data_IF_131397314105
#
_entry.id   IF_131397314105
#
_cell.length_a   1.000
_cell.length_b   1.000
_cell.length_c   1.000
_cell.angle_alpha   90.00
_cell.angle_beta   90.00
_cell.angle_gamma   90.00
#
_symmetry.space_group_name_H-M   'P 1'
#
loop_
_entity.id
_entity.type
_entity.pdbx_description
1 polymer ?
#
# COMPACT_ATOMS: atom_id res chain seq x y z
N UNK A 1 -15.80 21.74 -0.79
CA UNK A 1 -14.42 21.63 -0.43
C UNK A 1 -13.65 20.59 -1.41
N UNK A 2 -14.04 19.39 -1.89
CA UNK A 2 -13.67 18.92 -3.13
C UNK A 2 -13.37 19.41 -3.99
N UNK A 3 -14.09 20.02 -4.38
CA UNK A 3 -13.88 21.03 -5.51
C UNK A 3 -12.96 22.20 -5.70
N UNK A 4 -13.31 22.69 -4.47
CA UNK A 4 -11.90 23.49 -3.73
C UNK A 4 -10.68 23.30 -4.35
N UNK A 5 -10.25 22.00 -3.50
CA UNK A 5 -8.98 21.28 -3.40
C UNK A 5 -8.62 20.36 -4.88
N UNK A 6 -9.30 20.43 -6.04
CA UNK A 6 -8.77 19.54 -7.05
C UNK A 6 -8.83 20.62 -8.19
N UNK A 7 -9.36 21.99 -8.26
CA UNK A 7 -9.56 23.00 -8.79
C UNK A 7 -10.54 22.63 -10.10
N UNK A 8 -10.13 22.77 -11.70
CA UNK A 8 -10.84 22.78 -12.67
C UNK A 8 -10.83 20.70 -12.59
N UNK A 9 -11.96 20.35 -13.08
CA UNK A 9 -12.51 19.09 -12.83
C UNK A 9 -12.85 18.71 -14.03
N UNK A 10 -12.51 17.45 -14.75
CA UNK A 10 -13.61 16.42 -15.95
C UNK A 10 -14.69 16.54 -15.69
N UNK A 11 -15.51 16.78 -15.52
CA UNK A 11 -16.66 16.49 -15.39
C UNK A 11 -17.52 15.04 -16.21
N UNK A 12 -16.70 14.77 -17.34
CA UNK A 12 -16.74 13.52 -18.04
C UNK A 12 -16.50 12.19 -16.98
N UNK A 13 -15.13 12.92 -16.02
CA UNK A 13 -14.64 11.53 -15.42
C UNK A 13 -14.59 11.78 -14.09
N UNK A 14 -14.87 12.47 -13.66
CA UNK A 14 -15.37 12.86 -11.95
C UNK A 14 -16.88 13.32 -11.90
N UNK A 15 -17.43 12.26 -11.24
CA UNK A 15 -19.05 12.76 -10.16
C UNK A 15 -18.76 12.80 -9.14
N UNK A 16 -19.91 13.42 -8.53
CA UNK A 16 -20.24 13.76 -7.37
C UNK A 16 -21.56 13.46 -6.72
N UNK A 17 -22.25 12.87 -5.66
CA UNK A 17 -23.16 12.92 -5.16
C UNK A 17 -23.22 12.84 -3.84
N UNK A 18 -24.47 13.52 -3.74
CA UNK A 18 -24.48 13.81 -2.12
C UNK A 18 -25.96 13.23 -1.53
N UNK A 19 -25.68 12.11 -0.73
CA UNK A 19 -26.40 11.15 -1.00
C UNK A 19 -27.71 11.55 -0.14
N UNK A 20 -27.39 12.79 0.67
CA UNK A 20 -28.73 13.65 1.61
C UNK A 20 -29.69 14.18 0.86
N UNK A 21 -28.95 14.65 -0.94
CA UNK A 21 -29.83 15.45 -2.05
C UNK A 21 -30.50 14.44 -2.99
N UNK A 22 -30.44 13.17 -2.87
CA UNK A 22 -31.29 12.39 -3.77
C UNK A 22 -32.45 11.08 -3.18
N UNK A 23 -33.03 11.01 -4.11
CA UNK A 23 -34.05 10.25 -3.02
C UNK A 23 -33.69 8.92 -3.41
N UNK A 24 -32.62 8.19 -4.24
CA UNK A 24 -32.23 7.01 -4.42
C UNK A 24 -30.63 7.02 -4.89
N UNK A 25 -29.83 6.69 -3.61
CA UNK A 25 -28.62 6.79 -3.69
C UNK A 25 -27.90 5.66 -4.80
N UNK A 26 -28.60 4.87 -4.66
CA UNK A 26 -28.40 3.51 -5.56
C UNK A 26 -28.53 3.71 -7.21
N UNK A 27 -29.42 4.03 -7.55
CA UNK A 27 -29.98 4.60 -8.85
C UNK A 27 -29.37 5.55 -9.26
N UNK A 28 -29.70 7.18 -8.58
CA UNK A 28 -28.22 8.10 -8.48
C UNK A 28 -26.92 7.53 -9.01
N UNK A 29 -26.67 6.31 -8.40
CA UNK A 29 -25.23 6.05 -8.21
C UNK A 29 -24.86 5.48 -9.62
N UNK A 30 -25.41 4.60 -9.72
CA UNK A 30 -25.56 3.66 -11.30
C UNK A 30 -25.75 4.20 -12.17
N UNK A 31 -26.86 5.60 -12.11
CA UNK A 31 -26.10 6.39 -13.73
C UNK A 31 -25.10 7.34 -13.60
N UNK A 32 -24.64 7.57 -12.82
CA UNK A 32 -23.42 8.39 -12.62
C UNK A 32 -21.85 7.41 -13.23
N UNK A 33 -22.41 5.93 -12.52
CA UNK A 33 -21.40 5.11 -13.09
C UNK A 33 -21.51 4.83 -14.73
N UNK A 34 -22.76 4.41 -15.28
CA UNK A 34 -22.95 4.49 -16.60
C UNK A 34 -22.21 5.89 -17.26
N UNK A 35 -22.33 7.32 -17.17
CA UNK A 35 -22.16 8.29 -17.62
C UNK A 35 -20.32 7.99 -17.56
N UNK A 36 -19.59 7.59 -17.04
CA UNK A 36 -18.18 7.48 -16.74
C UNK A 36 -17.65 6.04 -17.50
N UNK A 37 -18.34 5.28 -17.50
CA UNK A 37 -18.41 3.90 -18.29
C UNK A 37 -18.67 3.89 -19.57
N UNK A 38 -19.46 5.16 -19.81
CA UNK A 38 -19.35 5.48 -21.60
C UNK A 38 -18.38 6.51 -21.82
N UNK A 39 -17.72 7.04 -21.12
CA UNK A 39 -16.32 7.77 -21.25
C UNK A 39 -14.86 6.30 -21.46
N UNK A 40 -15.12 6.10 -20.08
CA UNK A 40 -13.82 4.93 -20.15
C UNK A 40 -14.15 4.18 -20.85
N UNK A 41 -14.84 3.56 -21.63
CA UNK A 41 -14.98 2.54 -22.95
C UNK A 41 -14.18 2.76 -23.59
N UNK A 42 -14.09 3.58 -24.08
CA UNK A 42 -13.51 4.60 -25.64
C UNK A 42 -12.05 4.66 -25.28
N UNK A 43 -11.54 4.57 -23.97
CA UNK A 43 -9.90 4.70 -23.51
C UNK A 43 -8.97 3.13 -24.39
N UNK A 44 -7.80 3.82 -24.78
CA UNK A 44 -7.52 2.83 -26.07
C UNK A 44 -6.17 2.61 -25.12
N UNK A 45 -5.88 0.94 -24.92
CA UNK A 45 -4.45 0.58 -24.41
C UNK A 45 -3.38 0.53 -25.07
N UNK A 46 -2.90 1.52 -24.98
CA UNK A 46 -1.03 1.92 -25.61
C UNK A 46 0.04 0.46 -24.56
N UNK A 47 1.02 0.39 -25.26
CA UNK A 47 2.35 -0.30 -24.60
C UNK A 47 2.95 0.81 -24.11
N UNK A 48 3.29 0.98 -23.04
CA UNK A 48 3.81 2.16 -21.97
C UNK A 48 5.27 0.87 -21.23
N UNK A 49 6.54 1.35 -21.05
CA UNK A 49 7.45 0.67 -20.50
C UNK A 49 7.26 0.27 -19.11
N UNK A 50 7.90 -0.25 -18.51
CA UNK A 50 7.55 -0.53 -17.34
C UNK A 50 8.12 0.45 -16.42
N UNK A 51 8.85 1.15 -16.77
CA UNK A 51 9.55 2.42 -15.74
C UNK A 51 8.25 3.35 -15.39
N UNK A 52 7.08 3.38 -16.00
CA UNK A 52 5.97 3.98 -15.67
C UNK A 52 5.19 3.15 -14.45
N UNK A 53 5.36 2.07 -14.43
CA UNK A 53 4.92 1.37 -13.44
C UNK A 53 5.47 1.71 -11.89
N UNK A 54 4.05 2.07 -11.10
CA UNK A 54 4.34 2.10 -10.05
C UNK A 54 3.34 1.31 -8.46
N UNK A 55 4.18 0.91 -7.99
CA UNK A 55 3.16 -0.84 -7.10
C UNK A 55 3.64 -0.28 -5.84
N UNK A 56 2.58 -0.53 -4.94
CA UNK A 56 2.48 -0.10 -3.90
C UNK A 56 2.32 -1.41 -3.29
N UNK A 57 3.31 -1.84 -2.53
CA UNK A 57 3.21 -3.25 -1.60
C UNK A 57 2.24 -3.08 -0.25
N UNK A 58 1.16 -4.21 0.28
CA UNK A 58 0.54 -4.18 1.17
C UNK A 58 0.37 -5.52 1.77
N UNK A 59 0.45 -5.64 2.82
CA UNK A 59 -0.27 -6.70 3.55
C UNK A 59 -1.58 -6.47 4.71
N UNK A 60 -1.89 -7.84 4.43
CA UNK A 60 -3.01 -7.64 5.68
C UNK A 60 -3.70 -9.31 5.76
N UNK A 61 -3.80 -9.91 7.22
CA UNK A 61 -4.45 -10.69 7.98
C UNK A 61 -3.09 -12.29 7.70
N UNK A 62 -1.58 -11.15 7.43
CA UNK A 62 -1.06 -12.24 7.76
C UNK A 62 -0.69 -13.89 8.48
N UNK A 63 -0.33 -14.51 8.10
CA UNK A 63 -0.09 -15.90 8.69
C UNK A 63 1.60 -16.16 9.04
N UNK A 64 2.07 -17.33 9.45
CA UNK A 64 3.36 -17.65 9.37
C UNK A 64 4.04 -17.90 8.37
N UNK A 65 3.39 -17.95 7.45
CA UNK A 65 3.72 -18.35 6.05
C UNK A 65 3.96 -16.92 5.28
N UNK A 66 3.57 -15.72 6.04
CA UNK A 66 3.92 -14.53 4.97
C UNK A 66 4.95 -14.08 4.52
N UNK A 67 5.88 -14.02 5.79
CA UNK A 67 7.52 -13.82 5.91
C UNK A 67 8.16 -14.96 4.84
N UNK A 68 8.03 -16.08 4.49
CA UNK A 68 8.55 -16.86 4.00
C UNK A 68 8.13 -17.45 2.33
N UNK A 69 6.60 -17.09 2.31
CA UNK A 69 6.35 -17.21 0.85
C UNK A 69 6.00 -15.69 -0.39
N UNK A 70 4.59 -15.32 0.31
CA UNK A 70 4.38 -13.99 -0.27
C UNK A 70 4.99 -12.89 -0.20
N UNK A 71 5.37 -12.49 0.81
CA UNK A 71 6.39 -11.00 1.08
C UNK A 71 7.45 -11.40 0.57
N UNK A 72 8.59 -12.45 0.31
CA UNK A 72 9.78 -12.53 -0.36
C UNK A 72 9.51 -12.38 -1.80
N UNK A 73 8.28 -13.09 -2.25
CA UNK A 73 7.79 -13.07 -3.70
C UNK A 73 7.88 -11.39 -4.01
N UNK A 74 7.00 -10.86 -3.30
CA UNK A 74 6.77 -9.46 -3.72
C UNK A 74 7.99 -8.87 -3.71
N UNK A 75 8.72 -8.95 -2.75
CA UNK A 75 10.43 -8.72 -2.90
C UNK A 75 11.25 -8.79 -4.30
N UNK A 76 10.90 -9.72 -4.37
CA UNK A 76 12.00 -9.97 -6.24
C UNK A 76 10.96 -9.50 -6.72
N UNK A 77 9.99 -9.19 -7.19
CA UNK A 77 8.76 -8.37 -7.87
C UNK A 77 9.48 -6.93 -8.18
N UNK A 78 9.56 -6.37 -6.73
CA UNK A 78 9.95 -4.95 -6.18
C UNK A 78 11.42 -5.09 -6.99
N UNK A 79 12.48 -5.57 -6.99
CA UNK A 79 13.88 -5.66 -7.03
C UNK A 79 13.72 -5.64 -8.70
N UNK A 80 12.78 -6.48 -9.40
CA UNK A 80 12.55 -6.90 -10.87
C UNK A 80 12.42 -5.73 -11.42
N UNK A 81 11.13 -4.70 -10.94
CA UNK A 81 10.36 -3.71 -11.09
C UNK A 81 11.22 -2.24 -11.54
N UNK A 82 12.43 -2.28 -10.05
CA UNK A 82 12.88 -1.11 -9.75
C UNK A 82 14.17 -1.12 -10.83
N UNK A 83 14.43 -2.56 -10.96
CA UNK A 83 15.80 -2.81 -12.13
C UNK A 83 15.48 -2.39 -13.80
N UNK A 84 13.97 -2.53 -13.57
CA UNK A 84 13.47 -1.70 -15.18
C UNK A 84 13.21 -0.05 -14.78
N UNK A 85 13.39 0.23 -13.91
CA UNK A 85 13.20 1.60 -13.57
C UNK A 85 12.21 2.19 -13.12
N UNK A 86 11.38 1.25 -12.57
CA UNK A 86 9.67 1.57 -12.59
C UNK A 86 9.88 1.95 -10.84
N UNK A 87 8.74 1.88 -10.21
CA UNK A 87 8.57 2.26 -8.95
C UNK A 87 7.17 1.32 -7.96
N UNK A 88 8.28 1.35 -6.66
CA UNK A 88 7.75 0.56 -5.97
C UNK A 88 7.32 1.14 -4.42
N UNK A 89 6.38 1.19 -3.77
CA UNK A 89 6.04 2.16 -2.39
C UNK A 89 6.07 1.19 -1.38
N UNK A 90 6.74 0.62 -0.23
CA UNK A 90 6.45 0.35 1.27
C UNK A 90 5.86 1.53 2.41
N UNK A 91 4.87 1.26 2.56
CA UNK A 91 4.07 1.59 3.78
C UNK A 91 3.83 0.91 5.03
N UNK A 92 3.05 1.03 5.39
CA UNK A 92 2.68 0.39 7.18
C UNK A 92 3.83 0.68 7.94
N UNK A 93 4.25 1.91 8.41
CA UNK A 93 5.22 1.79 9.36
C UNK A 93 5.11 1.34 10.75
N UNK A 94 4.20 0.57 11.21
CA UNK A 94 4.29 -0.01 12.76
C UNK A 94 4.57 -1.27 12.11
N UNK A 95 4.45 -1.63 10.83
CA UNK A 95 4.60 -3.05 10.59
C UNK A 95 6.57 -3.07 10.45
N UNK A 96 7.45 -1.94 10.26
CA UNK A 96 8.84 -1.91 10.37
C UNK A 96 9.32 -1.86 11.36
N UNK A 97 8.54 -1.86 12.82
CA UNK A 97 9.23 -1.82 14.11
C UNK A 97 9.71 -3.19 14.22
N UNK A 98 11.14 -2.64 14.46
CA UNK A 98 11.82 -4.00 15.21
C UNK A 98 12.37 -4.60 13.95
N UNK A 99 12.44 -4.16 12.85
CA UNK A 99 13.44 -4.27 11.08
C UNK A 99 13.81 -3.10 10.71
N UNK A 100 13.37 -1.93 11.08
CA UNK A 100 13.69 -0.67 10.65
C UNK A 100 15.35 -0.68 9.98
N UNK A 101 16.09 -1.21 10.70
CA UNK A 101 18.00 -1.23 10.67
C UNK A 101 17.72 -1.65 8.85
N UNK A 102 16.93 -2.70 8.73
CA UNK A 102 17.14 -3.34 7.35
C UNK A 102 17.04 -1.86 6.30
N UNK A 103 16.37 -1.16 6.58
CA UNK A 103 15.49 -0.33 5.41
C UNK A 103 16.82 1.08 5.61
N UNK A 104 17.06 1.26 7.07
CA UNK A 104 18.19 2.19 7.42
C UNK A 104 19.58 2.21 6.61
N UNK A 105 19.82 0.99 6.66
CA UNK A 105 21.26 0.81 5.75
C UNK A 105 21.12 0.57 4.52
N UNK A 106 19.77 0.23 3.98
CA UNK A 106 20.06 0.63 2.37
C UNK A 106 19.61 2.49 1.74
N UNK A 107 19.49 3.04 2.83
CA UNK A 107 19.45 4.56 2.35
C UNK A 107 20.48 5.10 1.41
N UNK A 108 20.64 5.62 0.23
CA UNK A 108 21.58 6.23 -0.43
C UNK A 108 22.61 6.98 -0.01
N UNK A 109 21.99 7.91 0.69
CA UNK A 109 22.36 9.08 1.36
C UNK A 109 22.11 9.15 2.68
N UNK A 110 23.28 10.23 3.13
CA UNK A 110 23.01 10.12 4.82
C UNK A 110 21.52 11.21 5.22
N UNK A 111 21.15 12.15 4.25
CA UNK A 111 19.78 12.57 4.03
C UNK A 111 18.29 11.94 3.93
N UNK A 112 18.51 10.62 3.37
CA UNK A 112 17.72 9.84 3.02
C UNK A 112 18.12 8.44 4.72
N UNK A 113 18.90 8.55 4.91
CA UNK A 113 18.91 7.77 5.94
C UNK A 113 18.33 8.56 7.22
N UNK A 114 18.55 9.64 7.93
CA UNK A 114 17.60 10.78 8.33
C UNK A 114 16.09 10.87 8.53
N UNK A 115 15.81 10.76 7.52
CA UNK A 115 14.72 10.95 6.88
C UNK A 115 14.02 9.25 7.10
N UNK A 116 14.72 8.43 7.15
CA UNK A 116 13.97 6.99 7.26
C UNK A 116 13.83 6.59 8.99
N UNK A 117 14.84 7.17 9.62
CA UNK A 117 14.90 7.43 10.88
C UNK A 117 13.88 8.03 11.36
N UNK A 118 13.67 9.14 11.35
CA UNK A 118 12.17 10.36 11.00
C UNK A 118 10.83 9.35 10.70
N UNK A 119 11.11 8.77 9.69
CA UNK A 119 10.18 8.30 9.79
C UNK A 119 9.36 7.39 10.65
N UNK A 120 10.27 6.30 11.14
CA UNK A 120 10.06 5.15 12.23
C UNK A 120 9.69 5.94 13.59
N UNK A 121 11.00 7.23 13.77
CA UNK A 121 10.37 7.79 15.37
C UNK A 121 9.42 8.70 15.62
N UNK A 122 8.95 9.16 14.39
CA UNK A 122 8.14 9.80 14.67
C UNK A 122 6.47 9.38 14.56
N UNK A 123 6.53 8.02 14.35
CA UNK A 123 5.23 7.30 14.14
C UNK A 123 5.27 6.45 15.52
N UNK A 124 6.36 5.92 16.04
CA UNK A 124 6.82 6.11 17.53
C UNK A 124 6.09 7.07 18.47
N UNK A 125 6.54 8.30 18.25
CA UNK A 125 5.87 8.98 19.03
C UNK A 125 4.80 9.70 18.87
N UNK A 126 3.55 9.78 17.50
CA UNK A 126 2.51 9.67 17.53
C UNK A 126 1.95 8.78 18.09
N UNK A 127 2.19 7.32 18.21
CA UNK A 127 1.73 6.19 19.42
C UNK A 127 1.45 6.81 20.62
N UNK A 128 3.07 7.31 21.33
CA UNK A 128 3.14 7.61 22.46
C UNK A 128 2.24 9.08 22.80
N UNK A 129 2.31 9.91 22.02
CA UNK A 129 1.35 10.90 22.33
C UNK A 129 -0.24 10.65 22.67
N UNK A 130 -0.81 9.74 21.60
CA UNK A 130 -2.43 8.95 22.24
C UNK A 130 -2.19 7.84 22.92
N UNK A 131 -1.01 7.45 24.02
CA UNK A 131 -1.44 6.65 24.80
C UNK A 131 -1.45 5.23 24.29
N UNK A 132 -1.16 5.40 23.18
CA UNK A 132 -0.93 4.02 22.58
C UNK A 132 -0.01 3.26 22.33
N UNK A 133 0.12 1.89 23.07
CA UNK A 133 1.78 1.11 22.87
C UNK A 133 1.53 0.96 21.89
N UNK A 134 3.39 0.99 21.25
CA UNK A 134 4.00 1.28 20.70
C UNK A 134 4.65 -0.32 20.11
N UNK A 135 4.41 -1.19 20.52
CA UNK A 135 5.13 -2.20 20.70
C UNK A 135 4.14 -3.77 20.41
N UNK A 136 2.76 -3.23 20.24
CA UNK A 136 1.43 -4.38 20.26
C UNK A 136 1.75 -5.19 19.17
N UNK A 137 1.98 -5.05 18.39
CA UNK A 137 1.76 -6.13 16.72
C UNK A 137 3.04 -7.46 17.23
N UNK A 138 2.28 -9.32 16.89
CA UNK A 138 1.80 -8.56 16.01
C UNK A 138 -0.02 -8.80 16.56
N UNK A 139 -0.75 -8.55 15.81
CA UNK A 139 -2.30 -8.54 16.52
C UNK A 139 -3.04 -10.05 16.86
N UNK A 140 -3.92 -10.25 17.72
CA UNK A 140 -4.43 -11.04 17.87
C UNK A 140 -4.95 -12.21 16.61
N UNK A 141 -5.26 -12.10 15.52
CA UNK A 141 -5.26 -12.39 14.37
C UNK A 141 -3.68 -13.36 13.83
N UNK A 142 -2.95 -12.55 13.66
CA UNK A 142 -1.40 -12.74 13.28
C UNK A 142 -0.86 -13.59 14.01
N UNK A 143 -1.56 -13.84 15.59
CA UNK A 143 -0.47 -14.69 16.28
C UNK A 143 -1.74 -16.01 16.13
N UNK A 144 -2.82 -15.43 16.25
CA UNK A 144 -3.35 -17.48 15.77
C UNK A 144 -2.91 -18.11 14.26
N UNK A 145 -2.78 -16.79 13.48
CA UNK A 145 -1.86 -17.69 11.90
C UNK A 145 -0.67 -17.91 12.15
N UNK A 146 -0.04 -17.84 13.74
CA UNK A 146 1.43 -18.35 13.61
C UNK A 146 2.77 -17.41 13.99
N UNK A 147 2.58 -16.24 13.83
CA UNK A 147 3.09 -15.47 14.22
C UNK A 147 3.61 -15.08 15.66
N UNK A 148 4.76 -15.13 15.98
CA UNK A 148 5.02 -15.00 17.32
C UNK A 148 5.55 -13.55 17.99
N UNK A 149 6.18 -13.03 17.38
CA UNK A 149 7.09 -12.19 18.06
C UNK A 149 6.85 -10.63 17.08
N UNK A 150 7.26 -9.42 17.47
CA UNK A 150 7.24 -8.18 16.82
C UNK A 150 8.28 -8.22 15.69
N UNK A 151 9.20 -8.94 15.61
CA UNK A 151 10.65 -8.89 15.03
C UNK A 151 10.59 -10.00 13.62
N UNK A 152 9.57 -11.17 14.04
CA UNK A 152 8.86 -12.26 13.28
C UNK A 152 8.32 -11.48 12.45
N UNK A 153 7.42 -10.80 12.84
CA UNK A 153 6.12 -9.59 11.64
C UNK A 153 6.40 -8.84 11.45
N UNK A 154 7.84 -8.00 11.59
CA UNK A 154 8.45 -6.64 11.06
C UNK A 154 9.47 -7.29 10.39
N UNK A 155 10.51 -8.38 9.92
CA UNK A 155 11.08 -8.53 9.05
C UNK A 155 10.23 -9.68 8.54
N UNK A 156 8.99 -10.40 8.59
CA UNK A 156 8.28 -10.50 7.38
C UNK A 156 7.84 -9.23 6.69
N UNK A 157 7.57 -8.74 6.93
CA UNK A 157 6.75 -7.32 6.39
C UNK A 157 7.57 -6.47 5.67
N UNK A 158 9.17 -6.60 6.13
CA UNK A 158 9.93 -5.42 5.14
C UNK A 158 10.73 -5.92 3.86
N UNK A 159 10.67 -7.76 3.83
CA UNK A 159 10.66 -8.75 2.71
C UNK A 159 9.96 -7.74 1.92
N UNK A 160 8.47 -7.73 1.78
CA UNK A 160 7.72 -6.74 0.30
C UNK A 160 8.66 -5.68 -0.68
N UNK A 161 9.65 -5.45 0.01
CA UNK A 161 10.29 -4.50 -0.42
C UNK A 161 11.94 -4.91 -1.46
N UNK A 162 11.83 -5.93 -1.01
CA UNK A 162 13.10 -7.01 -1.68
C UNK A 162 14.59 -6.27 -1.15
N UNK A 163 15.58 -6.12 -1.93
CA UNK A 163 16.99 -5.53 -1.83
C UNK A 163 17.46 -4.43 -2.25
N UNK A 164 16.35 -3.59 -3.16
CA UNK A 164 16.82 -2.61 -3.92
C UNK A 164 17.10 -1.09 -2.75
N UNK A 165 18.14 -0.19 -3.31
CA UNK A 165 18.59 1.25 -2.55
C UNK A 165 16.94 1.45 -2.14
N UNK A 166 16.80 2.34 -1.13
CA UNK A 166 15.64 3.57 -1.00
C UNK A 166 15.92 4.83 -1.37
N UNK A 167 15.19 5.34 -2.66
CA UNK A 167 15.27 6.56 -3.39
C UNK A 167 14.41 7.73 -2.72
N UNK A 168 13.28 7.13 -1.70
CA UNK A 168 12.57 8.39 -0.91
C UNK A 168 12.21 7.98 -0.24
N UNK A 169 11.63 8.85 0.72
CA UNK A 169 10.67 8.76 1.95
C UNK A 169 9.48 9.90 1.74
N UNK A 170 8.36 9.35 1.59
CA UNK A 170 7.26 10.20 1.54
C UNK A 170 6.84 10.55 2.85
N UNK A 171 5.97 11.57 3.16
CA UNK A 171 4.88 11.77 4.64
C UNK A 171 3.59 11.06 3.74
N UNK A 172 3.06 10.44 4.97
CA UNK A 172 1.47 10.80 4.53
C UNK A 172 0.80 11.70 3.47
N UNK A 173 0.25 11.36 2.32
CA UNK A 173 -0.62 12.72 1.54
C UNK A 173 0.33 12.81 0.47
N UNK A 174 2.09 12.93 0.40
CA UNK A 174 2.80 12.94 -0.24
C UNK A 174 2.15 12.07 -1.66
N UNK A 175 2.69 13.02 -2.54
CA UNK A 175 3.31 12.68 -4.29
C UNK A 175 3.98 11.92 -4.68
N UNK A 176 4.47 11.07 -5.52
CA UNK A 176 5.53 10.08 -5.81
C UNK A 176 6.50 11.20 -6.69
N UNK A 177 7.62 11.10 -6.62
CA UNK A 177 8.63 12.19 -7.74
C UNK A 177 9.91 11.47 -7.92
N UNK A 178 10.25 9.98 -7.07
CA UNK A 178 11.65 9.60 -7.36
C UNK A 178 11.31 8.07 -7.79
N UNK A 179 11.70 7.82 -8.88
CA UNK A 179 11.67 6.47 -9.20
C UNK A 179 12.30 5.33 -8.37
N UNK A 180 11.71 4.12 -8.25
CA UNK A 180 12.89 3.05 -7.45
C UNK A 180 12.15 3.09 -6.17
N UNK A 181 12.89 2.28 -5.16
CA UNK A 181 11.68 1.94 -3.83
C UNK A 181 11.58 3.42 -3.14
N UNK A 182 10.82 3.47 -3.10
CA UNK A 182 10.44 4.70 -2.12
C UNK A 182 9.73 3.86 -0.51
N UNK A 183 9.48 4.78 0.40
CA UNK A 183 8.92 4.45 1.71
C UNK A 183 7.47 5.79 1.46
N UNK A 184 6.90 5.05 2.31
CA UNK A 184 5.51 6.12 2.67
C UNK A 184 4.76 5.74 4.10
N UNK A 185 5.05 7.34 5.00
CA UNK A 185 4.14 7.33 6.18
C UNK A 185 2.82 6.81 5.77
N UNK A 186 2.49 5.79 6.72
CA UNK A 186 1.25 5.53 6.54
C UNK A 186 0.79 4.20 7.57
N UNK A 187 -0.49 4.22 8.19
CA UNK A 187 -0.59 2.89 9.37
C UNK A 187 -0.56 1.74 8.82
N UNK A 188 -0.59 0.76 9.46
CA UNK A 188 -0.98 -0.84 9.35
C UNK A 188 -2.08 -0.88 8.67
N UNK A 189 -3.23 -0.30 9.07
CA UNK A 189 -4.71 -0.03 8.93
C UNK A 189 -5.00 -0.59 7.03
N UNK A 190 -5.59 -1.32 6.60
CA UNK A 190 -5.69 -2.12 5.35
C UNK A 190 -5.96 -0.45 4.76
N UNK A 191 -7.32 -0.07 4.98
CA UNK A 191 -7.98 1.38 3.90
C UNK A 191 -6.94 2.20 3.79
N UNK A 192 -6.43 2.88 4.94
CA UNK A 192 -5.80 3.80 5.24
C UNK A 192 -4.66 3.65 4.54
N UNK A 193 -3.57 2.58 5.33
CA UNK A 193 -2.39 2.22 4.20
C UNK A 193 -2.62 2.15 2.53
N UNK A 194 -3.40 1.51 1.99
CA UNK A 194 -3.82 1.30 0.41
C UNK A 194 -4.44 2.97 -0.07
N UNK A 195 -5.00 3.60 0.91
CA UNK A 195 -5.87 4.88 0.47
C UNK A 195 -4.32 5.55 0.18
N UNK A 196 -3.41 5.91 1.44
CA UNK A 196 -2.26 6.59 1.10
C UNK A 196 -1.60 5.96 0.11
N UNK A 197 -1.49 4.84 -0.81
CA UNK A 197 -0.61 4.24 -1.74
C UNK A 197 -1.00 4.79 -2.97
N UNK A 198 -2.50 4.89 -3.24
CA UNK A 198 -3.43 5.38 -4.37
C UNK A 198 -2.94 6.81 -4.32
N UNK A 199 -3.34 7.70 -3.44
CA UNK A 199 -3.09 8.85 -3.07
C UNK A 199 -1.20 9.63 -3.28
N UNK A 200 -0.51 8.44 -3.18
CA UNK A 200 0.42 8.63 -3.69
C UNK A 200 1.14 8.49 -4.65
N UNK A 201 0.26 7.95 -5.91
CA UNK A 201 0.32 8.07 -7.44
C UNK A 201 0.46 6.56 -7.51
N UNK A 202 0.37 5.19 -6.30
CA UNK A 202 0.57 3.95 -7.47
C UNK A 202 -0.84 3.99 -8.26
N UNK A 203 -0.36 2.95 -8.91
CA UNK A 203 -1.12 2.36 -10.64
C UNK A 203 -2.26 1.10 -9.92
N UNK A 204 -1.31 0.44 -9.06
CA UNK A 204 -1.62 -0.75 -8.66
C UNK A 204 -1.32 -0.76 -7.24
N UNK A 205 -1.66 -1.89 -6.20
CA UNK A 205 -1.44 -2.75 -5.58
C UNK A 205 -1.25 -4.36 -5.37
N UNK A 206 0.18 -4.46 -4.86
CA UNK A 206 0.38 -6.08 -4.43
C UNK A 206 -0.31 -6.33 -2.98
N UNK A 207 -1.20 -7.30 -2.78
CA UNK A 207 -2.09 -7.22 -1.80
C UNK A 207 -1.34 -8.55 -0.79
N UNK A 208 -0.65 -9.29 0.13
CA UNK A 208 -0.67 -10.29 0.65
C UNK A 208 -1.41 -10.87 1.67
N UNK A 209 -1.72 -11.89 2.02
CA UNK A 209 -2.61 -12.45 2.78
C UNK A 209 -2.91 -14.23 3.19
N UNK A 210 -2.40 -14.35 4.44
CA UNK A 210 -2.70 -15.58 4.93
C UNK A 210 -4.28 -16.25 5.04
N UNK A 211 -4.68 -15.21 5.47
CA UNK A 211 -6.33 -15.57 6.18
C UNK A 211 -7.68 -14.93 5.20
N UNK A 212 -7.27 -14.45 3.72
CA UNK A 212 -7.97 -13.76 3.02
C UNK A 212 -8.47 -12.05 3.85
N UNK A 213 -9.17 -11.40 2.75
CA UNK A 213 -9.53 -10.07 3.25
C UNK A 213 -10.68 -9.51 2.14
N UNK A 214 -11.83 -9.39 2.47
CA UNK A 214 -12.69 -8.92 1.73
C UNK A 214 -12.53 -7.24 1.14
N UNK A 215 -11.35 -6.73 0.85
CA UNK A 215 -10.95 -5.55 0.92
C UNK A 215 -10.40 -5.17 -0.25
N UNK A 216 -11.21 -3.84 -1.00
CA UNK A 216 -10.21 -3.39 -2.03
C UNK A 216 -10.33 -2.34 -2.11
N UNK A 217 -9.38 -1.47 -2.77
CA UNK A 217 -9.15 0.21 -2.86
C UNK A 217 -9.68 0.71 -4.23
N UNK A 218 -9.03 1.72 -4.34
CA UNK A 218 -9.13 2.89 -5.12
C UNK A 218 -8.70 2.39 -6.51
N UNK A 219 -7.43 1.43 -6.65
CA UNK A 219 -6.96 1.32 -7.58
C UNK A 219 -6.98 -0.17 -7.78
N UNK A 220 -6.81 -1.04 -9.06
CA UNK A 220 -6.62 -2.17 -9.16
C UNK A 220 -5.28 -2.78 -7.65
N UNK A 221 -5.90 -3.97 -7.33
CA UNK A 221 -5.56 -4.88 -5.84
C UNK A 221 -5.49 -6.08 -6.19
N UNK A 222 -4.15 -6.46 -6.35
CA UNK A 222 -4.02 -7.91 -6.69
C UNK A 222 -3.41 -8.75 -5.39
N UNK A 223 -4.45 -9.38 -4.78
CA UNK A 223 -4.72 -10.53 -3.48
C UNK A 223 -3.42 -11.51 -3.98
N UNK A 224 -2.75 -11.75 -2.87
CA UNK A 224 -1.40 -12.95 -3.47
C UNK A 224 -1.46 -13.56 -1.69
N UNK A 225 -2.03 -15.15 -2.26
CA UNK A 225 -1.90 -15.95 -0.77
C UNK A 225 -0.56 -16.40 -0.42
N UNK A 226 -0.27 -16.48 0.97
CA UNK A 226 0.25 -17.25 1.32
C UNK A 226 0.54 -18.59 1.50
N UNK A 227 -0.36 -19.03 1.06
CA UNK A 227 -0.94 -20.43 1.73
C UNK A 227 -1.69 -21.09 0.86
N UNK A 228 -1.39 -22.59 0.64
CA UNK A 228 -1.87 -23.61 -0.12
C UNK A 228 -3.65 -23.33 0.08
N UNK A 229 -3.95 -23.44 1.36
CA UNK A 229 -5.46 -23.89 1.70
C UNK A 229 -6.43 -22.45 1.48
N UNK A 230 -5.65 -21.24 1.36
CA UNK A 230 -6.40 -20.05 1.52
C UNK A 230 -6.94 -19.98 -0.47
N UNK A 231 -5.53 -20.57 -1.61
CA UNK A 231 -5.45 -20.37 -2.25
C UNK A 231 -6.78 -21.22 -3.52
N UNK A 232 -6.59 -22.63 -2.85
CA UNK A 232 -7.79 -23.47 -2.78
C UNK A 232 -9.03 -23.05 -2.50
N UNK A 233 -9.25 -22.55 -1.27
CA UNK A 233 -10.51 -21.82 -0.83
C UNK A 233 -11.34 -20.49 -1.47
N UNK A 234 -10.38 -19.57 -2.11
CA UNK A 234 -10.64 -18.49 -2.76
C UNK A 234 -9.49 -18.34 -4.42
N UNK A 235 -10.05 -19.42 -4.89
CA UNK A 235 -9.22 -19.58 -6.50
C UNK A 235 -10.02 -18.09 -6.97
N UNK A 236 -8.51 -17.05 -7.14
CA UNK A 236 -8.73 -16.02 -7.96
C UNK A 236 -10.29 -15.56 -8.79
#
# INVERSE_FOLDING_TARGET
AFTELLGEIDEERVKFIVCQKVDDEFETGMSLLRELYGKASKDVRVDVPLSELRVGLKCGGSDGFSGITANPLLGVFSDFLVSQGGTTVLTEVPEMFGAETILMNRCGTPELFDKTVHLINDFKAYFMANNQPVYENPSPGNKAGGISTLEEKSLGCTQKCGKSIVRDVLMYGERLKTKGLNLLSAPGNDLVAATALASSGCQMVLFTTGRGTPFGTYVPTMKISTNSNLAAHKPG
#
